data_IF_722492546046
#
_entry.id   IF_722492546046
#
_cell.length_a   1.000
_cell.length_b   1.000
_cell.length_c   1.000
_cell.angle_alpha   90.00
_cell.angle_beta   90.00
_cell.angle_gamma   90.00
#
_symmetry.space_group_name_H-M   'P 1'
#
loop_
_entity.id
_entity.type
_entity.pdbx_description
1 polymer ?
#
# COMPACT_ATOMS: atom_id res chain seq x y z
N UNK A 1 24.09 -85.30 -9.74
CA UNK A 1 25.20 -86.27 -10.25
C UNK A 1 26.17 -84.77 -10.68
N UNK A 2 27.32 -84.84 -9.71
CA UNK A 2 28.58 -84.59 -10.04
C UNK A 2 28.63 -82.55 -9.69
N UNK A 3 29.11 -82.63 -8.89
CA UNK A 3 30.67 -82.17 -8.14
C UNK A 3 31.81 -81.63 -9.20
N UNK A 4 32.36 -80.20 -8.71
CA UNK A 4 33.79 -80.36 -8.82
C UNK A 4 33.83 -79.01 -8.50
N UNK A 5 34.31 -78.56 -7.61
CA UNK A 5 35.63 -78.19 -6.29
C UNK A 5 36.63 -77.26 -7.70
N UNK A 6 36.81 -75.93 -6.93
CA UNK A 6 38.13 -75.21 -6.48
C UNK A 6 39.20 -75.69 -7.57
N UNK A 7 40.13 -74.54 -6.76
CA UNK A 7 40.97 -73.38 -6.20
C UNK A 7 41.34 -72.20 -7.07
N UNK A 8 41.68 -71.11 -6.54
CA UNK A 8 42.09 -70.54 -5.23
C UNK A 8 43.28 -70.05 -5.93
N UNK A 9 43.74 -68.27 -5.78
CA UNK A 9 45.10 -67.74 -5.42
C UNK A 9 44.83 -66.66 -4.82
N UNK A 10 45.37 -66.10 -3.44
CA UNK A 10 45.70 -65.00 -2.93
C UNK A 10 46.80 -64.17 -4.14
N UNK A 11 46.29 -63.10 -4.23
CA UNK A 11 47.67 -61.56 -4.34
C UNK A 11 47.01 -60.86 -3.61
N UNK A 12 47.56 -60.61 -2.82
CA UNK A 12 47.43 -59.30 -1.90
C UNK A 12 48.12 -58.22 -3.18
N UNK A 13 47.62 -56.96 -2.68
CA UNK A 13 48.56 -55.95 -3.53
C UNK A 13 47.75 -54.78 -2.48
N UNK A 14 48.75 -54.03 -1.95
CA UNK A 14 48.63 -52.79 -1.03
C UNK A 14 47.94 -51.90 -1.18
N UNK A 15 47.02 -51.32 -0.85
CA UNK A 15 46.87 -50.20 -0.70
C UNK A 15 47.49 -48.62 -0.34
N UNK A 16 47.51 -47.90 -1.42
CA UNK A 16 48.28 -46.69 -0.81
C UNK A 16 46.69 -45.76 -1.34
N UNK A 17 46.67 -45.39 0.11
CA UNK A 17 45.19 -43.91 0.41
C UNK A 17 45.15 -42.83 -0.87
N UNK A 18 44.91 -42.63 -1.23
CA UNK A 18 44.51 -41.61 -1.97
C UNK A 18 43.15 -41.16 -1.28
N UNK A 19 43.99 -39.85 -0.45
CA UNK A 19 42.90 -38.95 0.41
C UNK A 19 42.58 -37.85 -0.33
N UNK A 20 41.23 -37.77 -1.51
CA UNK A 20 40.95 -36.79 -2.17
C UNK A 20 40.34 -35.94 -1.38
N UNK A 21 40.66 -34.83 -0.87
CA UNK A 21 40.16 -33.60 0.18
C UNK A 21 38.82 -33.16 -1.23
N UNK A 22 37.46 -33.39 -0.28
CA UNK A 22 37.05 -32.61 -1.19
C UNK A 22 36.61 -31.52 -0.54
N UNK A 23 37.11 -30.04 -0.97
CA UNK A 23 36.35 -29.31 0.05
C UNK A 23 34.87 -28.49 -0.01
N UNK A 24 34.32 -29.32 1.15
CA UNK A 24 33.21 -28.99 1.30
C UNK A 24 32.46 -27.60 1.09
N UNK A 25 32.47 -26.85 -0.11
CA UNK A 25 31.75 -25.62 -0.08
C UNK A 25 30.32 -25.76 0.66
N UNK A 26 30.54 -25.15 2.17
CA UNK A 26 29.63 -25.15 2.75
C UNK A 26 28.68 -23.01 1.86
N UNK A 27 28.16 -23.35 1.14
CA UNK A 27 27.15 -22.35 0.58
C UNK A 27 26.42 -21.50 1.35
N UNK A 28 26.91 -20.79 2.66
CA UNK A 28 25.97 -20.21 3.93
C UNK A 28 24.89 -19.20 2.70
N UNK A 29 23.74 -20.10 2.63
CA UNK A 29 22.24 -19.26 2.22
C UNK A 29 22.03 -18.45 3.52
N UNK A 30 22.38 -17.25 3.40
CA UNK A 30 21.76 -16.73 4.22
C UNK A 30 20.20 -16.37 3.57
N UNK A 31 19.33 -16.88 4.47
CA UNK A 31 17.99 -16.09 3.82
C UNK A 31 18.05 -14.15 3.97
N UNK A 32 17.66 -13.98 3.05
CA UNK A 32 17.31 -12.77 2.62
C UNK A 32 16.16 -12.30 3.75
N UNK A 33 16.12 -12.50 4.70
CA UNK A 33 14.88 -11.20 5.36
C UNK A 33 15.14 -10.28 4.96
N UNK A 34 13.91 -10.14 4.22
CA UNK A 34 12.92 -9.32 3.68
C UNK A 34 12.66 -8.25 5.05
N UNK A 35 13.74 -7.34 4.96
CA UNK A 35 13.56 -6.13 5.81
C UNK A 35 12.03 -5.95 5.91
N UNK A 36 10.85 -6.04 6.11
CA UNK A 36 9.77 -5.35 5.57
C UNK A 36 9.79 -4.28 6.17
N UNK A 37 10.10 -3.20 5.90
CA UNK A 37 10.21 -1.55 6.82
C UNK A 37 9.25 -1.86 7.48
N UNK A 38 9.35 -1.64 9.00
CA UNK A 38 7.94 -1.31 9.86
C UNK A 38 7.23 0.14 9.45
N UNK A 39 5.64 -0.70 9.19
CA UNK A 39 5.07 0.64 8.73
C UNK A 39 5.19 1.91 9.80
N UNK A 40 5.76 2.94 9.86
CA UNK A 40 5.94 3.32 10.80
C UNK A 40 6.14 4.87 10.59
N UNK A 41 5.95 6.05 11.94
CA UNK A 41 5.64 7.40 11.74
C UNK A 41 6.99 7.94 11.31
N UNK A 42 7.71 8.81 10.75
CA UNK A 42 9.23 8.65 10.21
C UNK A 42 9.73 7.79 9.65
N UNK A 43 9.10 6.57 9.05
CA UNK A 43 9.70 6.12 8.05
C UNK A 43 9.37 6.84 6.57
N UNK A 44 10.09 6.49 5.66
CA UNK A 44 9.87 7.11 4.01
C UNK A 44 8.79 5.19 3.32
N UNK A 45 7.67 6.06 2.76
CA UNK A 45 6.91 4.92 2.12
C UNK A 45 6.39 5.58 0.68
N UNK A 46 6.70 4.17 -0.29
CA UNK A 46 6.56 4.46 -2.06
C UNK A 46 5.42 3.71 -2.21
N UNK A 47 4.49 4.19 -1.93
CA UNK A 47 2.93 3.87 -2.38
C UNK A 47 2.37 4.19 -3.23
N UNK A 48 2.12 3.44 -4.68
CA UNK A 48 1.48 3.58 -5.93
C UNK A 48 0.13 3.76 -5.66
N UNK A 49 -0.41 4.30 -6.32
CA UNK A 49 -2.26 4.22 -6.27
C UNK A 49 -2.05 4.41 -7.93
N UNK A 50 -3.67 3.83 -8.60
CA UNK A 50 -4.32 4.25 -9.51
C UNK A 50 -5.91 4.12 -9.60
N UNK A 51 -5.90 5.24 -9.64
CA UNK A 51 -7.38 5.79 -9.52
C UNK A 51 -8.81 5.33 -10.69
N UNK A 52 -10.17 5.70 -10.05
CA UNK A 52 -11.03 4.85 -10.75
C UNK A 52 -10.77 5.35 -12.71
N UNK A 53 -10.45 6.61 -12.16
CA UNK A 53 -10.46 7.16 -14.01
C UNK A 53 -8.73 6.91 -14.94
N UNK A 54 -7.77 5.66 -14.49
CA UNK A 54 -6.56 5.40 -14.36
C UNK A 54 -5.19 6.38 -14.61
N UNK A 55 -5.61 7.43 -14.08
CA UNK A 55 -4.93 8.82 -13.06
C UNK A 55 -3.39 7.35 -12.45
N UNK A 56 -2.48 7.92 -12.47
CA UNK A 56 -1.29 7.15 -11.33
C UNK A 56 -0.79 8.12 -10.72
N UNK A 57 -0.69 8.11 -9.21
CA UNK A 57 -0.21 8.56 -7.95
C UNK A 57 0.66 7.62 -7.25
N UNK A 58 1.65 8.76 -6.50
CA UNK A 58 3.00 7.99 -5.74
C UNK A 58 2.98 9.06 -4.38
N UNK A 59 3.46 8.46 -3.31
CA UNK A 59 3.55 9.24 -1.75
C UNK A 59 4.54 9.78 -1.87
N UNK A 60 5.55 9.50 -3.28
CA UNK A 60 6.74 9.99 -3.32
C UNK A 60 6.91 10.67 -4.46
N UNK A 61 6.00 11.53 -5.14
CA UNK A 61 5.61 12.35 -6.19
C UNK A 61 5.60 13.94 -5.76
N UNK A 62 6.22 14.25 -4.86
CA UNK A 62 6.12 15.56 -4.48
C UNK A 62 5.43 16.55 -3.52
N UNK A 63 4.06 15.65 -3.28
CA UNK A 63 2.69 15.85 -2.68
C UNK A 63 2.44 15.83 -1.32
N UNK A 64 2.26 16.53 -0.59
CA UNK A 64 1.92 16.15 0.62
C UNK A 64 0.69 15.49 0.83
N UNK A 65 0.14 14.13 0.40
CA UNK A 65 -0.90 13.21 0.67
C UNK A 65 -1.65 12.57 1.69
N UNK A 66 -3.16 12.78 2.11
CA UNK A 66 -3.21 12.17 3.09
C UNK A 66 -4.14 11.00 1.99
N UNK A 67 -4.27 9.53 2.50
CA UNK A 67 -4.84 8.85 2.42
C UNK A 67 -5.77 8.21 3.05
N UNK A 68 -6.82 8.34 2.69
CA UNK A 68 -8.04 7.86 3.83
C UNK A 68 -8.06 6.24 3.11
N UNK A 69 -8.21 4.98 4.06
CA UNK A 69 -8.39 3.46 3.51
C UNK A 69 -9.76 3.52 4.74
N UNK A 70 -10.93 3.50 3.32
CA UNK A 70 -11.91 3.10 4.07
C UNK A 70 -12.62 2.05 3.74
N UNK A 71 -13.65 1.53 4.24
CA UNK A 71 -14.54 0.53 3.56
C UNK A 71 -16.05 1.01 3.35
N UNK A 72 -17.07 0.12 2.15
CA UNK A 72 -18.11 1.09 1.96
C UNK A 72 -19.15 1.49 3.31
N UNK A 73 -19.07 0.67 4.53
CA UNK A 73 -19.69 0.87 5.71
C UNK A 73 -19.00 2.39 6.36
N UNK A 74 -17.49 2.81 6.30
CA UNK A 74 -16.84 3.63 6.66
C UNK A 74 -17.30 5.28 5.82
N UNK A 75 -17.96 5.44 5.15
CA UNK A 75 -18.16 6.32 4.09
C UNK A 75 -18.09 7.83 4.66
N UNK A 76 -19.05 8.14 6.08
CA UNK A 76 -19.52 9.16 6.49
C UNK A 76 -18.37 9.76 7.08
N UNK A 77 -17.50 8.46 7.98
CA UNK A 77 -15.96 8.94 8.28
C UNK A 77 -15.41 9.79 7.42
N UNK A 78 -14.92 9.03 6.27
CA UNK A 78 -13.86 9.07 5.19
C UNK A 78 -14.30 10.62 4.61
N UNK A 79 -15.59 11.02 4.49
CA UNK A 79 -16.36 12.06 4.29
C UNK A 79 -15.65 13.38 5.20
N UNK A 80 -16.06 13.38 6.40
CA UNK A 80 -15.89 13.82 7.63
C UNK A 80 -14.28 14.25 7.68
N UNK A 81 -13.10 13.43 7.02
CA UNK A 81 -11.95 13.70 6.98
C UNK A 81 -11.67 14.75 5.78
N UNK A 82 -12.20 14.61 5.02
CA UNK A 82 -12.64 15.88 3.75
C UNK A 82 -12.67 17.10 3.80
N UNK A 83 -14.30 17.36 4.76
CA UNK A 83 -14.41 18.30 5.57
C UNK A 83 -13.67 18.71 6.32
N UNK A 84 -12.53 18.05 6.94
CA UNK A 84 -11.76 18.78 8.20
C UNK A 84 -10.19 19.34 7.28
N UNK A 85 -9.80 18.99 6.35
CA UNK A 85 -8.92 19.48 5.18
C UNK A 85 -9.14 21.14 5.38
N UNK A 86 -8.06 21.82 5.71
CA UNK A 86 -7.70 22.94 5.91
C UNK A 86 -8.45 23.97 4.83
N UNK A 87 -8.89 25.01 4.71
CA UNK A 87 -9.54 25.50 3.82
C UNK A 87 -7.80 26.25 3.24
N UNK A 88 -6.84 26.45 3.72
CA UNK A 88 -5.18 26.54 2.95
C UNK A 88 -4.48 25.90 1.95
N UNK A 89 -5.23 24.35 1.91
CA UNK A 89 -5.04 23.64 1.46
C UNK A 89 -5.84 23.32 -0.27
N UNK A 90 -7.43 23.79 0.30
CA UNK A 90 -7.94 23.99 -1.12
C UNK A 90 -7.47 24.03 -2.23
N UNK A 91 -7.62 23.30 -3.23
CA UNK A 91 -6.97 23.52 -4.72
C UNK A 91 -5.76 23.85 -5.01
N UNK A 92 -5.13 23.95 -3.92
CA UNK A 92 -3.53 24.28 -3.58
C UNK A 92 -3.13 22.63 -3.86
N UNK A 93 -2.05 22.81 -5.94
CA UNK A 93 -1.82 21.78 -6.07
C UNK A 93 -0.60 20.88 -5.14
N UNK A 94 0.17 21.17 -4.17
CA UNK A 94 0.78 20.73 -3.32
C UNK A 94 0.13 19.71 -2.16
N UNK A 95 -1.20 19.74 -2.15
CA UNK A 95 -1.70 19.16 -1.27
C UNK A 95 -2.67 18.61 -2.36
N UNK A 96 -2.65 16.91 -1.79
CA UNK A 96 -3.80 16.31 -1.96
C UNK A 96 -4.14 15.11 -1.15
N UNK A 97 -5.66 14.74 -1.35
CA UNK A 97 -6.19 13.52 -0.61
C UNK A 97 -6.77 12.63 -1.80
N UNK A 98 -6.37 11.34 -1.22
CA UNK A 98 -6.49 9.81 -2.05
C UNK A 98 -7.55 9.38 -0.91
N UNK A 99 -8.56 8.35 -1.39
CA UNK A 99 -9.58 8.03 -0.39
C UNK A 99 -9.25 6.64 -1.28
N UNK A 100 -9.15 5.51 -0.29
CA UNK A 100 -8.81 4.12 -0.66
C UNK A 100 -10.03 3.67 -0.37
N UNK A 101 -11.09 3.01 -1.18
CA UNK A 101 -11.71 1.77 -1.19
C UNK A 101 -11.37 0.49 -0.91
N UNK A 102 -11.20 -0.09 0.23
CA UNK A 102 -11.24 -1.57 0.58
C UNK A 102 -12.68 -2.28 0.63
N UNK A 103 -12.29 -3.34 -0.42
CA UNK A 103 -13.10 -4.30 -0.74
C UNK A 103 -12.69 -5.70 0.01
N UNK A 104 -13.30 -6.57 1.20
CA UNK A 104 -12.87 -7.61 2.12
C UNK A 104 -13.43 -8.63 1.36
N UNK A 105 -14.26 -8.62 0.67
CA UNK A 105 -14.66 -9.61 0.00
C UNK A 105 -14.26 -9.55 -1.97
N UNK A 106 -13.46 -10.78 -2.35
CA UNK A 106 -13.24 -10.78 -4.04
C UNK A 106 -14.54 -10.79 -4.87
N UNK A 107 -14.67 -9.85 -5.38
CA UNK A 107 -15.62 -9.31 -6.52
C UNK A 107 -15.28 -9.77 -7.40
N UNK A 108 -16.37 -10.89 -8.36
CA UNK A 108 -16.29 -11.05 -9.67
C UNK A 108 -16.26 -9.61 -10.56
N UNK A 109 -15.68 -10.05 -11.90
CA UNK A 109 -15.44 -8.55 -12.87
C UNK A 109 -16.57 -7.71 -12.68
N UNK A 110 -17.53 -8.00 -13.24
CA UNK A 110 -19.36 -7.99 -13.01
C UNK A 110 -19.12 -7.09 -11.80
N UNK A 111 -19.28 -7.37 -10.76
CA UNK A 111 -19.31 -6.95 -9.20
C UNK A 111 -18.02 -5.76 -9.41
N UNK A 112 -17.23 -5.42 -10.06
CA UNK A 112 -16.15 -4.54 -9.89
C UNK A 112 -16.69 -3.37 -10.79
N UNK A 113 -17.06 -3.72 -11.88
CA UNK A 113 -17.71 -2.64 -12.76
C UNK A 113 -18.84 -1.70 -12.08
N UNK A 114 -19.84 -2.96 -11.55
CA UNK A 114 -20.65 -2.15 -11.09
C UNK A 114 -20.22 -1.32 -9.81
N UNK A 115 -19.85 -1.98 -8.78
CA UNK A 115 -18.76 -1.01 -7.92
C UNK A 115 -18.57 0.62 -7.70
N UNK A 116 -17.45 0.21 -9.83
CA UNK A 116 -17.00 1.46 -9.92
C UNK A 116 -18.06 2.56 -10.21
N UNK A 117 -18.74 1.82 -11.46
CA UNK A 117 -20.38 3.05 -11.70
C UNK A 117 -20.83 3.68 -10.15
N UNK A 118 -20.81 2.84 -9.23
CA UNK A 118 -21.59 3.83 -8.32
C UNK A 118 -20.72 4.48 -7.41
N UNK A 119 -19.44 3.89 -7.54
CA UNK A 119 -18.31 4.91 -6.88
C UNK A 119 -18.19 6.34 -7.62
N UNK A 120 -18.22 6.12 -8.75
CA UNK A 120 -18.44 7.68 -10.29
C UNK A 120 -19.62 8.13 -10.05
N UNK A 121 -20.71 7.95 -9.50
CA UNK A 121 -22.00 8.73 -9.41
C UNK A 121 -21.62 9.36 -8.07
N UNK A 122 -20.78 8.90 -6.95
CA UNK A 122 -20.33 9.18 -5.54
C UNK A 122 -19.68 10.17 -6.04
N UNK A 123 -18.56 10.53 -6.52
CA UNK A 123 -17.55 11.07 -6.98
C UNK A 123 -17.99 12.66 -7.20
N UNK A 124 -18.99 12.13 -8.47
CA UNK A 124 -20.23 13.44 -8.98
C UNK A 124 -20.57 14.24 -7.86
N UNK A 125 -21.22 13.67 -6.43
CA UNK A 125 -22.03 13.87 -5.54
C UNK A 125 -20.70 14.94 -4.70
N UNK A 126 -19.71 14.39 -4.23
CA UNK A 126 -18.94 14.74 -3.76
C UNK A 126 -18.09 15.99 -4.26
N UNK A 127 -18.37 15.64 -5.84
CA UNK A 127 -17.58 17.20 -6.42
C UNK A 127 -18.27 18.15 -6.29
N UNK A 128 -19.76 18.25 -6.21
CA UNK A 128 -20.38 19.29 -5.83
C UNK A 128 -20.72 19.86 -4.50
N UNK A 129 -19.87 19.08 -3.71
CA UNK A 129 -20.19 19.82 -2.38
C UNK A 129 -18.64 20.65 -2.28
N UNK A 130 -17.54 20.04 -3.23
CA UNK A 130 -16.35 20.40 -3.11
C UNK A 130 -16.24 21.67 -3.66
N UNK A 131 -17.13 21.88 -4.62
CA UNK A 131 -17.12 22.85 -5.52
C UNK A 131 -17.40 24.01 -4.71
N UNK A 132 -18.81 23.71 -3.86
CA UNK A 132 -19.51 25.38 -3.21
C UNK A 132 -18.67 25.09 -2.07
N UNK A 133 -17.23 24.67 -1.34
CA UNK A 133 -16.55 25.30 -0.77
C UNK A 133 -15.24 25.91 -1.49
N UNK A 134 -15.06 26.05 -2.72
CA UNK A 134 -14.37 26.35 -4.17
C UNK A 134 -15.03 27.77 -3.88
N UNK A 135 -15.92 27.97 -4.10
CA UNK A 135 -16.31 29.29 -4.55
C UNK A 135 -16.87 30.01 -3.50
N UNK A 136 -17.26 29.12 -2.57
CA UNK A 136 -16.68 30.28 -1.28
C UNK A 136 -15.22 31.23 -1.14
N UNK A 137 -14.37 30.20 -1.51
CA UNK A 137 -13.12 30.69 -1.32
C UNK A 137 -12.33 31.39 -2.23
N UNK A 138 -13.51 31.78 -3.53
CA UNK A 138 -13.06 32.06 -4.70
C UNK A 138 -11.67 31.35 -5.73
N UNK A 139 -12.07 29.73 -5.19
CA UNK A 139 -10.91 29.02 -5.89
C UNK A 139 -11.48 28.38 -7.70
N UNK A 140 -10.55 29.36 -8.61
CA UNK A 140 -11.38 29.47 -10.00
C UNK A 140 -10.69 27.65 -10.38
N UNK A 141 -11.19 27.14 -9.91
CA UNK A 141 -10.60 25.52 -10.38
C UNK A 141 -11.86 24.65 -10.83
N UNK A 142 -11.94 23.37 -11.27
CA UNK A 142 -13.11 22.62 -11.06
C UNK A 142 -12.80 21.33 -9.84
N UNK A 143 -13.63 21.20 -9.05
CA UNK A 143 -12.99 20.89 -7.98
C UNK A 143 -13.32 19.17 -7.92
N UNK A 144 -13.82 18.49 -9.51
CA UNK A 144 -14.36 16.87 -9.27
C UNK A 144 -12.16 16.94 -9.64
N UNK A 145 -11.42 17.80 -10.29
CA UNK A 145 -10.16 17.34 -10.50
C UNK A 145 -9.25 17.15 -9.35
N UNK A 146 -9.29 17.16 -8.26
CA UNK A 146 -9.01 17.26 -7.04
C UNK A 146 -9.06 15.85 -5.98
N UNK A 147 -10.37 14.80 -6.42
CA UNK A 147 -10.84 13.72 -6.17
C UNK A 147 -10.77 12.72 -6.41
N UNK A 148 -9.54 12.15 -5.46
CA UNK A 148 -8.82 11.00 -6.14
C UNK A 148 -9.39 9.83 -5.41
N UNK A 149 -10.13 8.57 -6.21
CA UNK A 149 -10.63 7.93 -5.11
C UNK A 149 -10.15 6.37 -6.06
N UNK A 150 -9.36 5.69 -5.30
CA UNK A 150 -9.10 4.62 -5.85
C UNK A 150 -9.38 3.25 -5.04
N UNK A 151 -9.56 1.67 -5.67
CA UNK A 151 -10.29 0.84 -5.74
C UNK A 151 -9.28 -0.32 -4.56
N UNK A 152 -9.62 -0.61 -3.72
CA UNK A 152 -7.76 -1.81 -3.53
C UNK A 152 -9.48 -3.53 -3.33
N UNK A 153 -9.44 -4.13 -4.50
CA UNK A 153 -10.21 -5.58 -4.64
C UNK A 153 -9.62 -6.40 -4.39
N UNK A 154 -8.24 -6.21 -3.83
CA UNK A 154 -7.56 -7.61 -3.49
C UNK A 154 -6.37 -7.26 -2.40
N UNK A 155 -6.96 -6.22 -1.63
CA UNK A 155 -6.07 -6.08 -0.20
C UNK A 155 -4.81 -5.62 -0.50
N UNK A 156 -3.87 -5.64 -1.71
CA UNK A 156 -2.69 -4.56 -2.03
C UNK A 156 -2.68 -3.63 -1.54
N UNK A 157 -3.35 -2.90 -1.47
CA UNK A 157 -2.97 -1.00 -1.31
C UNK A 157 -2.96 -1.34 0.31
N UNK A 158 -4.06 -1.81 0.49
CA UNK A 158 -4.33 -1.99 2.66
C UNK A 158 -3.31 -2.56 3.09
N UNK A 159 -2.50 -3.83 2.59
CA UNK A 159 -0.97 -4.19 2.64
C UNK A 159 0.47 -3.11 2.43
N UNK A 160 -0.12 -2.37 1.33
CA UNK A 160 1.35 -1.61 1.55
C UNK A 160 1.23 -0.65 2.54
N UNK A 161 -0.23 -0.54 2.84
CA UNK A 161 -0.78 0.66 4.57
C UNK A 161 -0.19 0.17 5.56
N UNK A 162 0.25 -1.15 5.23
CA UNK A 162 0.80 -1.90 7.01
C UNK A 162 -0.59 -2.63 7.53
N UNK A 163 -1.81 -2.54 6.78
CA UNK A 163 -3.15 -3.19 7.17
C UNK A 163 -3.28 -4.84 6.59
N UNK A 164 -4.02 -5.78 7.56
CA UNK A 164 -3.90 -6.58 6.91
C UNK A 164 -5.15 -6.56 5.86
N UNK A 165 -5.00 -7.59 4.89
CA UNK A 165 -6.12 -7.48 3.56
C UNK A 165 -7.19 -7.61 4.13
N UNK A 166 -7.56 -8.28 4.91
CA UNK A 166 -8.97 -9.06 5.39
C UNK A 166 -9.64 -7.85 6.71
N UNK A 167 -8.65 -7.21 6.78
CA UNK A 167 -8.81 -5.49 7.52
C UNK A 167 -10.07 -4.69 7.62
N UNK A 168 -10.82 -4.06 8.43
CA UNK A 168 -12.60 -3.78 7.94
C UNK A 168 -11.56 -2.13 8.75
N UNK A 169 -10.43 -1.52 9.10
CA UNK A 169 -10.84 -0.86 10.14
C UNK A 169 -10.42 0.81 9.01
N UNK A 170 -10.60 1.49 9.61
CA UNK A 170 -10.65 2.70 9.09
C UNK A 170 -9.72 3.42 9.58
N UNK A 171 -8.87 3.69 8.52
CA UNK A 171 -7.27 4.46 9.09
C UNK A 171 -7.23 5.84 8.07
N UNK A 172 -6.53 6.59 8.69
CA UNK A 172 -6.08 8.10 7.74
C UNK A 172 -4.45 8.21 8.23
N UNK A 173 -3.72 8.39 6.93
CA UNK A 173 -2.74 8.70 7.10
C UNK A 173 -2.01 10.26 6.16
N UNK A 174 -1.19 10.53 6.74
CA UNK A 174 -0.48 11.80 6.17
C UNK A 174 0.93 11.66 5.72
N UNK A 175 1.24 11.97 4.57
CA UNK A 175 2.67 11.50 3.92
C UNK A 175 3.23 12.71 3.83
N UNK A 176 4.43 13.05 3.96
CA UNK A 176 5.40 14.40 3.45
C UNK A 176 5.32 14.25 1.69
N UNK A 177 6.13 15.03 1.19
CA UNK A 177 6.43 15.12 -0.43
C UNK A 177 7.53 14.39 -0.65
N UNK A 178 8.32 13.82 0.01
CA UNK A 178 9.29 12.18 0.12
C UNK A 178 8.26 11.34 0.25
N UNK A 179 7.38 11.13 0.97
CA UNK A 179 6.58 9.92 0.88
C UNK A 179 7.01 9.22 2.56
N UNK A 180 7.42 10.16 3.21
CA UNK A 180 7.56 10.07 4.91
C UNK A 180 6.17 9.97 5.71
N UNK A 181 5.94 9.10 6.41
CA UNK A 181 4.73 8.93 7.12
C UNK A 181 5.06 10.18 8.42
N UNK A 182 3.94 11.09 8.24
CA UNK A 182 4.34 12.14 9.21
C UNK A 182 2.85 11.81 10.47
N UNK A 183 2.16 10.97 9.86
CA UNK A 183 0.70 10.80 10.99
C UNK A 183 -0.30 9.67 10.63
N UNK A 184 -0.68 9.01 11.64
CA UNK A 184 -1.47 8.01 11.62
C UNK A 184 -2.27 7.93 12.79
N UNK A 185 -3.95 7.50 11.92
CA UNK A 185 -5.00 7.80 13.29
C UNK A 185 -6.09 6.53 12.61
N UNK A 186 -6.18 5.64 13.28
CA UNK A 186 -7.28 4.73 13.27
C UNK A 186 -8.83 5.22 13.43
N UNK A 187 -9.18 6.54 13.66
CA UNK A 187 -10.37 7.29 13.66
C UNK A 187 -10.33 8.42 13.15
N UNK A 188 -11.05 9.30 12.66
CA UNK A 188 -11.77 10.63 12.04
C UNK A 188 -10.70 11.70 12.86
N UNK A 189 -9.31 11.79 12.45
CA UNK A 189 -8.61 13.67 12.81
C UNK A 189 -9.44 14.60 13.04
N UNK A 190 -9.18 15.08 14.06
CA UNK A 190 -9.63 16.21 14.33
C UNK A 190 -9.16 17.58 12.83
N UNK A 191 -9.44 18.83 12.74
CA UNK A 191 -8.83 19.91 12.24
C UNK A 191 -7.57 20.02 12.57
N UNK A 192 -7.58 20.64 13.39
CA UNK A 192 -6.38 21.09 13.94
C UNK A 192 -5.19 19.91 13.81
N UNK A 193 -5.75 18.60 14.52
CA UNK A 193 -4.62 17.37 14.67
C UNK A 193 -4.33 17.29 12.83
N UNK A 194 -5.13 17.41 11.84
CA UNK A 194 -4.76 17.09 10.31
C UNK A 194 -4.03 18.14 10.01
N UNK A 195 -4.49 19.63 10.19
CA UNK A 195 -3.37 20.86 10.06
C UNK A 195 -2.33 20.78 10.90
N UNK A 196 -1.80 20.39 11.55
CA UNK A 196 -0.82 20.04 12.51
C UNK A 196 0.41 19.22 11.60
N UNK A 197 -0.69 17.84 11.42
CA UNK A 197 0.53 16.57 10.30
C UNK A 197 0.98 17.42 9.06
N UNK A 198 0.27 17.88 8.40
CA UNK A 198 0.34 18.43 7.61
C UNK A 198 1.66 19.94 7.05
N UNK A 199 1.51 20.59 8.13
CA UNK A 199 2.75 21.79 8.44
C UNK A 199 4.23 20.81 8.75
N UNK A 200 4.58 19.86 9.44
CA UNK A 200 5.61 18.96 9.57
C UNK A 200 6.34 18.33 7.97
N UNK A 201 5.72 18.85 7.00
CA UNK A 201 5.95 18.30 5.40
C UNK A 201 7.14 19.43 5.08
N UNK A 202 6.72 20.61 5.57
CA UNK A 202 8.21 22.12 5.36
C UNK A 202 9.32 21.79 6.30
#
# INVERSE_FOLDING_TARGET
MSLERIPGNLLFVNARALQIFLPLATALFLPATLIRGEFSIGSTHSISFVDIDGNKFSTTDGHVTIVVLTTSADREQARTVGDHVPDSCLGNPEYRMITVIHFTRRHMAIGRRMAIAVIRHRVSEAAKRLQARYDAQKISRDAKSDIFVVTDFDGTIASQLGQSAEATDFCVFVFGQSGELLAQWHSVPSSDELAAAMKKSD
#
